data_IF_119566080609
#
_entry.id   IF_119566080609
#
_cell.length_a   1.000
_cell.length_b   1.000
_cell.length_c   1.000
_cell.angle_alpha   90.00
_cell.angle_beta   90.00
_cell.angle_gamma   90.00
#
_symmetry.space_group_name_H-M   'P 1'
#
loop_
_entity.id
_entity.type
_entity.pdbx_description
1 polymer ?
#
# COMPACT_ATOMS: atom_id res chain seq x y z
N UNK A 1 15.59 -11.08 -28.68
CA UNK A 1 15.95 -11.14 -27.45
C UNK A 1 14.80 -11.30 -26.48
N UNK A 2 14.08 -11.90 -26.44
CA UNK A 2 12.70 -11.95 -25.46
C UNK A 2 13.15 -12.34 -23.96
N UNK A 3 13.43 -10.90 -23.14
CA UNK A 3 13.56 -11.38 -21.55
C UNK A 3 12.56 -12.40 -20.56
N UNK A 4 12.73 -13.49 -20.76
CA UNK A 4 11.88 -14.20 -19.92
C UNK A 4 11.93 -13.81 -18.18
N UNK A 5 10.93 -13.52 -17.89
CA UNK A 5 10.36 -12.93 -16.55
C UNK A 5 10.23 -14.60 -16.05
N UNK A 6 11.28 -15.22 -14.80
CA UNK A 6 11.33 -15.56 -14.14
C UNK A 6 10.02 -15.25 -12.78
N UNK A 7 8.74 -16.17 -12.84
CA UNK A 7 7.78 -16.41 -12.12
C UNK A 7 8.17 -16.74 -10.48
N UNK A 8 8.77 -15.98 -9.67
CA UNK A 8 9.23 -16.87 -8.55
C UNK A 8 8.49 -17.42 -7.65
N UNK A 9 7.73 -19.08 -7.35
CA UNK A 9 6.45 -19.34 -6.28
C UNK A 9 6.89 -18.64 -5.24
N UNK A 10 5.98 -17.87 -4.48
CA UNK A 10 5.63 -17.45 -3.33
C UNK A 10 4.98 -19.10 -3.03
N UNK A 11 5.61 -19.73 -2.10
CA UNK A 11 5.30 -21.03 -0.87
C UNK A 11 4.74 -20.28 0.01
N UNK A 12 3.91 -19.82 -0.23
CA UNK A 12 3.10 -19.45 1.34
C UNK A 12 2.64 -20.81 2.39
N UNK A 13 3.53 -20.89 3.30
CA UNK A 13 2.75 -22.12 4.06
C UNK A 13 2.03 -22.32 4.58
N UNK A 14 0.55 -23.19 3.91
CA UNK A 14 -1.15 -22.90 4.71
C UNK A 14 -1.11 -24.79 4.89
N UNK A 15 0.39 -24.95 6.25
CA UNK A 15 0.09 -26.39 6.40
C UNK A 15 0.16 -26.62 7.61
N UNK A 16 -0.24 -25.34 8.95
CA UNK A 16 -0.36 -25.25 10.56
C UNK A 16 -1.94 -25.28 10.96
N UNK A 17 -2.91 -25.74 10.52
CA UNK A 17 -4.06 -25.48 11.37
C UNK A 17 -5.05 -26.84 10.58
N UNK A 18 -4.45 -28.19 11.02
CA UNK A 18 -5.49 -29.42 10.51
C UNK A 18 -4.97 -29.89 12.04
N UNK A 19 -6.36 -29.77 12.85
CA UNK A 19 -7.19 -30.92 13.46
C UNK A 19 -7.82 -30.17 14.90
N UNK A 20 -9.12 -29.75 14.52
CA UNK A 20 -9.88 -30.23 15.50
C UNK A 20 -11.60 -29.80 14.36
N UNK A 21 -12.03 -30.68 14.04
CA UNK A 21 -13.32 -30.86 13.96
C UNK A 21 -13.65 -31.90 12.94
N UNK A 22 -13.85 -33.08 13.02
CA UNK A 22 -14.34 -33.79 12.40
C UNK A 22 -15.89 -34.73 13.21
N UNK A 23 -16.58 -33.75 12.75
CA UNK A 23 -17.73 -34.70 13.58
C UNK A 23 -18.78 -33.56 13.15
N UNK A 24 -19.43 -34.81 11.59
CA UNK A 24 -21.39 -35.09 12.07
C UNK A 24 -21.59 -33.66 11.23
N UNK A 25 -21.54 -32.78 10.03
CA UNK A 25 -23.35 -33.05 9.68
C UNK A 25 -23.30 -33.09 7.79
N UNK A 26 -24.66 -33.02 7.09
CA UNK A 26 -24.54 -33.40 5.89
C UNK A 26 -23.75 -32.31 4.72
N UNK A 27 -23.49 -32.69 3.62
CA UNK A 27 -22.98 -31.54 2.66
C UNK A 27 -24.21 -31.30 1.70
N UNK A 28 -24.89 -30.33 1.82
CA UNK A 28 -26.19 -29.53 0.58
C UNK A 28 -25.33 -29.82 -0.28
N UNK A 29 -25.68 -30.44 -1.35
CA UNK A 29 -25.32 -30.25 -2.70
C UNK A 29 -25.08 -28.89 -2.98
N UNK A 30 -24.05 -29.08 -3.98
CA UNK A 30 -23.42 -27.68 -5.08
C UNK A 30 -24.40 -27.37 -6.51
N UNK A 31 -25.65 -26.50 -5.60
CA UNK A 31 -26.22 -26.57 -7.28
C UNK A 31 -26.77 -24.78 -6.73
N UNK A 32 -26.68 -23.70 -7.65
CA UNK A 32 -27.28 -22.82 -7.37
C UNK A 32 -25.99 -21.58 -7.12
N UNK A 33 -25.06 -21.57 -7.61
CA UNK A 33 -24.87 -19.96 -7.69
C UNK A 33 -25.41 -19.22 -8.55
N UNK A 34 -26.73 -18.92 -8.47
CA UNK A 34 -27.44 -17.90 -9.23
C UNK A 34 -26.89 -16.80 -9.57
N UNK A 35 -26.76 -16.83 -11.46
CA UNK A 35 -26.11 -15.40 -11.81
C UNK A 35 -26.70 -14.03 -11.22
N UNK A 36 -25.42 -13.83 -10.64
CA UNK A 36 -26.24 -12.54 -9.63
C UNK A 36 -25.51 -10.81 -10.65
N UNK A 37 -26.10 -10.66 -11.71
CA UNK A 37 -25.78 -10.17 -12.78
C UNK A 37 -26.75 -8.92 -12.33
N UNK A 38 -25.91 -8.26 -12.09
CA UNK A 38 -25.87 -6.62 -11.42
C UNK A 38 -26.54 -5.72 -13.12
N UNK A 39 -27.87 -6.34 -13.02
CA UNK A 39 -28.83 -5.39 -13.70
C UNK A 39 -28.84 -4.16 -13.45
N UNK A 40 -28.85 -3.15 -14.06
CA UNK A 40 -28.50 -1.52 -13.73
C UNK A 40 -29.82 -0.85 -13.96
N UNK A 41 -31.06 -1.34 -13.23
CA UNK A 41 -32.51 -0.95 -13.78
C UNK A 41 -32.25 0.75 -12.75
N UNK A 42 -32.44 2.05 -14.09
CA UNK A 42 -32.29 3.52 -13.72
C UNK A 42 -34.05 3.48 -12.64
N UNK A 43 -33.80 3.45 -11.49
CA UNK A 43 -34.87 3.82 -10.56
C UNK A 43 -34.92 5.61 -10.84
N UNK A 44 -36.34 5.82 -11.17
CA UNK A 44 -35.93 7.58 -10.85
C UNK A 44 -36.06 8.21 -9.33
N UNK A 45 -35.64 9.51 -9.61
CA UNK A 45 -35.73 9.95 -8.20
C UNK A 45 -37.13 10.26 -7.31
N UNK A 46 -37.24 9.58 -6.59
CA UNK A 46 -38.07 9.92 -5.10
C UNK A 46 -37.93 11.33 -4.59
N UNK A 47 -38.68 11.96 -4.67
CA UNK A 47 -38.81 13.42 -3.98
C UNK A 47 -38.89 12.78 -2.72
N UNK A 48 -38.39 12.96 -1.36
CA UNK A 48 -38.99 12.83 -0.03
C UNK A 48 -38.73 14.19 0.64
N UNK A 49 -39.77 14.33 1.39
CA UNK A 49 -40.29 15.74 2.35
C UNK A 49 -38.70 15.99 3.26
N UNK A 50 -38.60 17.40 3.25
CA UNK A 50 -37.77 18.40 3.92
C UNK A 50 -37.86 17.85 5.51
N UNK A 51 -37.39 17.42 6.59
CA UNK A 51 -36.92 16.69 7.94
C UNK A 51 -36.21 18.32 8.23
N UNK A 52 -37.30 19.18 8.84
CA UNK A 52 -36.85 20.88 9.73
C UNK A 52 -36.29 19.99 10.87
N UNK A 53 -35.27 20.03 11.27
CA UNK A 53 -34.46 19.22 12.25
C UNK A 53 -33.82 21.09 13.10
N UNK A 54 -34.48 21.37 13.81
CA UNK A 54 -34.23 22.00 14.99
C UNK A 54 -33.02 21.73 15.78
N UNK A 55 -31.72 22.58 15.58
CA UNK A 55 -30.29 22.76 15.91
C UNK A 55 -30.04 23.38 17.09
N UNK A 56 -29.93 22.95 18.09
CA UNK A 56 -29.49 23.36 19.49
C UNK A 56 -28.47 23.73 19.61
N UNK A 57 -28.07 24.78 19.28
CA UNK A 57 -26.67 25.24 19.10
C UNK A 57 -26.26 25.32 20.62
N UNK A 58 -25.74 24.91 21.23
CA UNK A 58 -24.91 24.51 22.39
C UNK A 58 -23.09 25.83 22.11
N UNK A 59 -23.77 26.58 22.72
CA UNK A 59 -21.88 27.67 22.63
C UNK A 59 -21.20 27.05 23.79
N UNK A 60 -20.30 26.48 23.35
CA UNK A 60 -19.37 26.51 24.42
C UNK A 60 -18.36 27.59 24.46
N UNK A 61 -18.00 28.28 26.04
CA UNK A 61 -17.40 29.34 26.41
C UNK A 61 -16.30 29.02 25.76
N UNK A 62 -15.46 30.12 24.46
CA UNK A 62 -14.40 30.15 24.05
C UNK A 62 -13.36 30.74 25.38
N UNK A 63 -12.77 29.85 26.02
CA UNK A 63 -11.22 30.06 26.91
C UNK A 63 -10.20 30.89 26.39
N UNK A 64 -10.14 31.68 26.38
CA UNK A 64 -8.71 32.24 25.67
C UNK A 64 -7.35 32.40 26.45
N UNK A 65 -6.79 31.21 26.15
CA UNK A 65 -5.66 30.83 26.89
C UNK A 65 -4.26 31.66 26.46
N UNK A 66 -3.86 32.38 27.43
CA UNK A 66 -2.59 33.30 27.15
C UNK A 66 -1.70 32.94 26.36
N UNK A 67 -1.27 33.29 25.49
CA UNK A 67 0.40 32.45 24.87
C UNK A 67 1.63 32.99 25.68
N UNK A 68 2.20 32.02 26.08
CA UNK A 68 3.25 32.06 27.25
C UNK A 68 4.57 32.97 26.22
N UNK A 69 4.91 34.37 26.37
CA UNK A 69 6.19 34.51 25.85
C UNK A 69 7.35 33.73 26.14
N UNK A 70 8.11 33.03 25.12
CA UNK A 70 9.57 32.78 25.61
C UNK A 70 10.55 33.71 24.73
N UNK A 71 11.13 33.70 26.71
CA UNK A 71 12.81 34.60 25.94
C UNK A 71 13.40 33.84 24.54
N UNK A 72 14.17 34.54 24.01
CA UNK A 72 14.88 33.72 22.58
C UNK A 72 16.43 33.30 23.56
N UNK A 73 16.57 32.20 23.20
CA UNK A 73 17.81 31.44 23.60
C UNK A 73 18.86 31.81 22.29
N UNK A 74 19.83 32.49 22.88
CA UNK A 74 21.23 32.17 22.39
C UNK A 74 21.24 31.05 21.71
N UNK A 75 21.72 30.81 20.09
CA UNK A 75 22.21 30.02 19.77
C UNK A 75 24.09 30.41 19.73
N UNK A 76 24.24 28.96 20.49
CA UNK A 76 26.08 28.90 20.49
C UNK A 76 26.63 28.63 18.95
N UNK A 77 27.40 29.49 18.53
CA UNK A 77 28.28 29.03 17.18
C UNK A 77 28.68 28.32 17.27
N UNK A 78 29.23 26.83 16.16
CA UNK A 78 30.00 25.95 16.66
C UNK A 78 31.17 26.19 16.40
N UNK A 79 31.96 25.52 17.24
CA UNK A 79 33.40 25.82 17.34
C UNK A 79 34.11 24.53 15.93
N UNK A 80 35.01 25.61 15.30
CA UNK A 80 35.69 24.94 14.20
C UNK A 80 36.38 23.75 14.19
N UNK A 81 36.08 22.87 13.33
CA UNK A 81 36.54 21.58 13.29
C UNK A 81 38.13 21.79 12.67
N UNK A 82 38.80 20.92 13.35
CA UNK A 82 40.57 20.94 13.13
C UNK A 82 40.67 20.03 11.65
N UNK A 83 41.17 20.84 11.03
CA UNK A 83 41.33 20.19 9.63
C UNK A 83 42.60 18.60 9.81
N UNK A 84 41.96 17.66 9.63
CA UNK A 84 42.40 16.13 9.37
C UNK A 84 43.82 16.56 8.30
N UNK A 85 44.97 16.47 8.58
CA UNK A 85 46.18 16.16 8.26
C UNK A 85 46.10 15.05 8.08
N UNK A 86 46.23 14.38 6.34
CA UNK A 86 46.14 12.52 6.27
C UNK A 86 47.50 12.88 5.77
N UNK A 87 48.06 12.28 6.82
CA UNK A 87 49.54 11.52 6.09
C UNK A 87 50.14 11.16 5.26
N UNK A 88 50.94 10.66 4.19
CA UNK A 88 51.25 10.34 3.00
C UNK A 88 51.38 8.58 4.00
N UNK A 89 50.72 7.49 3.28
CA UNK A 89 51.68 6.25 3.38
C UNK A 89 52.81 5.79 2.92
N UNK A 90 53.90 5.61 3.46
CA UNK A 90 54.86 4.99 3.34
C UNK A 90 54.60 3.68 2.60
N UNK A 91 55.23 3.42 1.22
CA UNK A 91 55.86 2.71 0.55
C UNK A 91 56.80 1.43 1.02
N UNK A 92 56.17 0.64 1.59
CA UNK A 92 57.04 -0.59 2.26
C UNK A 92 56.87 -1.90 1.54
N UNK A 93 58.12 -2.28 0.45
CA UNK A 93 58.11 -3.38 -0.69
C UNK A 93 58.19 -4.47 0.02
N UNK A 94 57.72 -5.43 -0.97
CA UNK A 94 58.12 -6.71 -1.00
C UNK A 94 57.11 -8.36 -0.56
N UNK A 95 55.97 -8.25 -0.44
CA UNK A 95 55.62 -9.64 -0.49
C UNK A 95 55.23 -10.20 -2.33
N UNK A 96 55.49 -11.05 -3.00
CA UNK A 96 55.85 -11.46 -3.50
C UNK A 96 54.30 -12.73 -3.42
N UNK A 97 53.25 -12.27 -4.23
CA UNK A 97 51.81 -13.06 -4.16
C UNK A 97 52.02 -14.34 -5.12
N UNK A 98 51.60 -15.39 -4.72
CA UNK A 98 51.57 -16.78 -5.38
C UNK A 98 50.28 -16.26 -6.20
N UNK A 99 50.91 -16.85 -7.60
CA UNK A 99 50.22 -16.49 -8.77
C UNK A 99 49.11 -18.04 -8.61
N UNK A 100 47.81 -17.25 -8.24
CA UNK A 100 46.99 -18.39 -8.47
C UNK A 100 46.45 -18.31 -9.79
N UNK A 101 46.42 -19.28 -10.34
CA UNK A 101 46.12 -19.70 -11.72
C UNK A 101 44.83 -20.38 -11.57
N UNK A 102 43.33 -19.43 -11.22
CA UNK A 102 41.87 -19.77 -11.34
C UNK A 102 41.63 -19.68 -12.39
N UNK A 103 40.39 -20.61 -12.97
CA UNK A 103 39.60 -21.22 -13.75
C UNK A 103 39.12 -20.00 -14.11
N UNK A 104 39.04 -20.08 -15.64
CA UNK A 104 38.52 -18.70 -16.32
C UNK A 104 36.94 -18.82 -16.51
N UNK A 105 36.63 -18.02 -15.48
CA UNK A 105 35.52 -17.22 -15.40
C UNK A 105 34.95 -15.47 -15.61
N UNK A 106 35.11 -15.17 -16.61
CA UNK A 106 35.47 -13.88 -17.19
C UNK A 106 34.30 -12.65 -16.95
N UNK A 107 33.75 -12.92 -15.56
CA UNK A 107 33.01 -12.01 -14.95
C UNK A 107 33.60 -11.04 -14.74
N UNK A 108 33.16 -9.93 -15.65
CA UNK A 108 34.15 -8.82 -14.98
C UNK A 108 34.07 -7.96 -13.77
N UNK A 109 35.03 -7.80 -12.98
CA UNK A 109 35.09 -7.50 -11.59
C UNK A 109 34.02 -6.29 -11.38
N UNK A 110 33.80 -5.69 -12.33
CA UNK A 110 32.60 -4.43 -12.40
C UNK A 110 31.52 -4.73 -12.45
N UNK A 111 31.18 -6.00 -12.74
CA UNK A 111 29.17 -6.56 -12.33
C UNK A 111 29.07 -7.53 -11.56
N UNK A 112 29.92 -8.35 -10.98
CA UNK A 112 30.33 -8.26 -9.19
C UNK A 112 29.80 -7.27 -8.75
N UNK A 113 30.79 -6.05 -8.69
CA UNK A 113 30.83 -4.78 -7.47
C UNK A 113 29.02 -4.22 -8.04
N UNK A 114 28.40 -4.50 -8.84
CA UNK A 114 27.39 -3.94 -9.18
C UNK A 114 26.04 -4.19 -9.02
N UNK A 115 26.40 -5.92 -8.85
CA UNK A 115 25.29 -7.09 -8.12
C UNK A 115 25.28 -6.62 -6.65
N UNK A 116 26.66 -6.65 -5.82
CA UNK A 116 26.80 -6.70 -4.63
C UNK A 116 25.93 -5.23 -4.23
N UNK A 117 26.17 -4.19 -4.87
CA UNK A 117 25.35 -2.75 -4.62
C UNK A 117 23.93 -2.63 -4.67
N UNK A 118 23.68 -3.41 -5.39
CA UNK A 118 22.31 -4.01 -5.89
C UNK A 118 22.00 -4.31 -4.54
N UNK A 119 22.22 -5.60 -4.13
CA UNK A 119 21.56 -6.06 -3.11
C UNK A 119 21.60 -5.04 -1.87
N UNK A 120 23.09 -4.71 -1.48
CA UNK A 120 22.99 -3.41 -0.37
C UNK A 120 22.09 -2.75 -0.31
N UNK A 121 21.24 -2.26 -1.59
CA UNK A 121 20.64 -1.13 -1.72
C UNK A 121 18.92 -2.16 -0.92
N UNK A 122 18.82 -3.20 -2.20
CA UNK A 122 17.74 -3.65 -1.21
C UNK A 122 17.14 -3.61 0.22
N UNK A 123 18.46 -4.27 0.50
CA UNK A 123 18.75 -4.21 2.30
C UNK A 123 18.34 -3.41 3.33
N UNK A 124 19.03 -2.29 2.60
CA UNK A 124 18.85 -0.41 2.88
C UNK A 124 17.12 -0.65 2.60
N UNK A 125 16.50 -0.59 1.84
CA UNK A 125 15.29 -0.54 1.83
C UNK A 125 14.11 -1.43 2.50
N UNK A 126 14.83 -2.50 2.90
CA UNK A 126 13.90 -3.69 3.56
C UNK A 126 13.95 -2.84 4.83
N UNK A 127 15.62 -2.91 5.62
CA UNK A 127 15.25 -2.04 6.70
C UNK A 127 15.06 -0.64 7.12
N UNK A 128 15.09 0.19 5.84
CA UNK A 128 14.32 1.18 6.40
C UNK A 128 12.73 1.25 6.51
N UNK A 129 11.59 0.18 5.63
CA UNK A 129 10.87 -0.59 5.68
C UNK A 129 9.97 -0.67 6.74
N UNK A 130 11.05 -1.68 7.67
CA UNK A 130 11.32 -2.51 9.00
C UNK A 130 10.96 -1.73 9.94
N UNK A 131 12.04 -0.67 10.04
CA UNK A 131 12.16 0.75 11.18
C UNK A 131 10.93 1.44 10.83
N UNK A 132 10.22 1.74 9.83
CA UNK A 132 9.19 2.71 9.42
C UNK A 132 7.84 1.74 9.92
N UNK A 133 8.02 0.27 10.01
CA UNK A 133 6.72 -0.52 10.31
C UNK A 133 6.51 -0.56 12.03
N UNK A 134 7.79 -0.09 12.60
CA UNK A 134 7.91 -0.50 13.71
C UNK A 134 7.85 1.26 14.25
N UNK A 135 7.88 2.16 13.77
CA UNK A 135 7.40 3.26 14.44
C UNK A 135 6.14 3.57 14.47
N UNK A 136 5.77 2.84 12.96
CA UNK A 136 4.37 3.21 13.07
C UNK A 136 3.73 2.75 14.03
N UNK A 137 3.75 1.85 14.93
CA UNK A 137 3.05 1.08 16.09
C UNK A 137 1.58 0.32 15.76
N UNK A 138 0.45 0.32 16.83
CA UNK A 138 -1.01 0.30 16.80
C UNK A 138 -1.50 1.70 16.35
N UNK A 139 -1.54 2.15 15.49
CA UNK A 139 -1.77 3.84 15.44
C UNK A 139 -3.11 3.09 14.47
N UNK A 140 -3.90 4.42 14.73
CA UNK A 140 -5.43 3.94 13.79
C UNK A 140 -5.20 4.46 12.25
N UNK A 141 -4.00 5.22 11.90
CA UNK A 141 -3.83 5.34 10.59
C UNK A 141 -3.32 4.35 9.74
N UNK A 142 -2.57 3.48 10.70
CA UNK A 142 -1.99 2.56 9.65
C UNK A 142 -2.54 1.25 10.18
N UNK A 143 -3.47 1.04 10.47
CA UNK A 143 -4.60 0.21 10.32
C UNK A 143 -5.37 0.38 8.93
N UNK A 144 -5.92 1.69 9.17
CA UNK A 144 -6.80 2.52 8.43
C UNK A 144 -5.98 2.14 6.90
N UNK A 145 -4.43 2.44 6.45
CA UNK A 145 -4.04 2.36 5.46
C UNK A 145 -3.72 0.59 5.04
N UNK A 146 -3.63 -0.13 5.98
CA UNK A 146 -3.76 -1.70 5.67
C UNK A 146 -4.64 -2.07 5.43
N UNK A 147 -6.20 -1.63 5.76
CA UNK A 147 -7.28 -2.00 5.31
C UNK A 147 -7.47 -1.68 3.72
N UNK A 148 -7.40 -0.25 3.56
CA UNK A 148 -7.76 0.61 1.87
C UNK A 148 -6.49 -0.71 1.47
N UNK A 149 -5.37 -0.70 1.90
CA UNK A 149 -4.86 -1.82 0.61
C UNK A 149 -4.82 -3.27 0.39
N UNK A 150 -5.61 -4.09 1.36
CA UNK A 150 -6.13 -5.29 1.43
C UNK A 150 -7.56 -5.11 0.70
N UNK A 151 -7.90 -3.89 0.69
CA UNK A 151 -9.30 -3.53 -0.34
C UNK A 151 -9.20 -3.61 -1.35
N UNK A 152 -7.97 -3.28 -2.08
CA UNK A 152 -7.39 -2.40 -3.37
C UNK A 152 -6.87 -3.84 -4.16
N UNK A 153 -6.06 -4.41 -2.81
CA UNK A 153 -6.09 -5.76 -3.80
C UNK A 153 -6.75 -6.81 -4.01
N UNK A 154 -7.88 -7.11 -3.11
CA UNK A 154 -9.18 -7.96 -3.02
C UNK A 154 -9.68 -7.34 -4.69
N UNK A 155 -10.02 -6.06 -4.52
CA UNK A 155 -10.97 -5.78 -5.50
C UNK A 155 -10.33 -6.20 -6.85
N UNK A 156 -8.70 -5.74 -7.25
CA UNK A 156 -8.48 -5.90 -8.12
C UNK A 156 -7.88 -7.24 -8.89
N UNK A 157 -7.60 -8.09 -8.12
CA UNK A 157 -7.88 -9.43 -8.73
C UNK A 157 -8.92 -9.68 -9.04
N UNK A 158 -10.43 -9.64 -8.35
CA UNK A 158 -11.32 -9.72 -8.67
C UNK A 158 -11.62 -9.47 -10.12
N UNK A 159 -11.54 -7.62 -10.34
CA UNK A 159 -11.62 -7.34 -11.71
C UNK A 159 -11.13 -8.22 -12.36
N UNK A 160 -9.59 -8.34 -12.53
CA UNK A 160 -9.21 -9.12 -13.81
C UNK A 160 -9.42 -10.39 -14.26
N UNK A 161 -9.99 -10.91 -12.89
CA UNK A 161 -10.83 -12.82 -13.16
C UNK A 161 -12.32 -12.31 -14.15
N UNK A 162 -12.77 -11.34 -13.68
CA UNK A 162 -13.99 -10.90 -14.28
C UNK A 162 -13.73 -10.58 -15.66
N UNK A 163 -12.79 -9.23 -15.80
CA UNK A 163 -12.31 -9.17 -17.29
C UNK A 163 -11.79 -10.42 -18.22
N UNK A 164 -11.17 -11.35 -17.41
CA UNK A 164 -10.71 -12.47 -18.07
C UNK A 164 -11.94 -13.22 -19.31
N UNK A 165 -12.67 -13.33 -17.76
CA UNK A 165 -13.82 -14.26 -18.27
C UNK A 165 -15.18 -13.35 -19.09
N UNK A 166 -14.94 -12.31 -18.95
CA UNK A 166 -16.02 -11.04 -20.12
C UNK A 166 -15.12 -11.03 -21.76
N UNK A 167 -13.49 -10.91 -21.72
CA UNK A 167 -12.72 -11.04 -23.08
C UNK A 167 -11.97 -12.27 -22.90
N UNK A 168 -11.70 -13.41 -23.74
CA UNK A 168 -10.76 -14.36 -23.45
C UNK A 168 -9.61 -13.61 -23.80
N UNK A 169 -9.14 -12.56 -24.68
CA UNK A 169 -7.95 -12.23 -25.34
C UNK A 169 -6.96 -11.77 -23.84
N UNK A 170 -7.72 -10.86 -22.95
CA UNK A 170 -7.61 -9.94 -21.63
C UNK A 170 -6.80 -10.84 -20.67
N UNK A 171 -5.60 -10.72 -21.04
CA UNK A 171 -4.30 -10.73 -20.23
C UNK A 171 -4.56 -10.22 -18.39
N UNK A 172 -4.87 -11.35 -17.56
CA UNK A 172 -4.82 -11.01 -16.26
C UNK A 172 -3.35 -10.09 -15.73
N UNK A 173 -3.44 -8.72 -15.14
CA UNK A 173 -2.45 -8.52 -14.34
C UNK A 173 -2.51 -8.57 -13.06
N UNK A 174 -1.27 -8.33 -12.47
CA UNK A 174 -1.12 -8.21 -11.04
C UNK A 174 -1.59 -6.94 -10.32
N UNK A 175 -1.87 -7.11 -9.09
CA UNK A 175 -2.23 -6.01 -8.36
C UNK A 175 -1.17 -4.95 -8.12
N UNK A 176 0.02 -5.54 -8.11
CA UNK A 176 1.41 -4.94 -7.99
C UNK A 176 2.11 -4.74 -9.31
N UNK A 177 2.89 -3.69 -9.64
CA UNK A 177 3.21 -2.10 -9.23
C UNK A 177 1.70 -1.38 -9.26
N UNK A 178 1.26 -0.97 -8.13
CA UNK A 178 0.55 0.02 -8.14
C UNK A 178 0.44 1.49 -8.70
N UNK A 179 -0.13 1.37 -9.76
CA UNK A 179 -0.12 2.45 -10.87
C UNK A 179 -1.30 3.52 -10.83
N UNK A 180 -1.39 4.69 -10.98
CA UNK A 180 -2.39 5.63 -11.30
C UNK A 180 -3.80 5.19 -12.43
N UNK A 181 -3.46 4.22 -13.19
CA UNK A 181 -4.50 3.61 -14.10
C UNK A 181 -5.31 2.40 -13.29
N UNK A 182 -4.60 1.87 -12.67
CA UNK A 182 -5.34 0.75 -11.39
C UNK A 182 -6.13 1.62 -10.51
N UNK A 183 -5.41 2.29 -9.60
CA UNK A 183 -5.95 3.19 -8.56
C UNK A 183 -7.47 3.70 -9.34
N UNK A 184 -7.38 4.71 -10.44
CA UNK A 184 -8.54 4.85 -11.00
C UNK A 184 -9.79 4.32 -10.82
N UNK A 185 -9.26 2.49 -11.53
CA UNK A 185 -10.32 1.80 -11.89
C UNK A 185 -10.87 1.04 -10.23
N UNK A 186 -9.94 1.21 -9.87
CA UNK A 186 -10.27 0.92 -8.12
C UNK A 186 -11.65 2.41 -7.33
N UNK A 187 -10.93 3.34 -7.25
CA UNK A 187 -11.46 4.74 -6.82
C UNK A 187 -12.94 4.34 -7.77
N UNK A 188 -13.30 4.59 -8.77
CA UNK A 188 -14.69 4.09 -9.35
C UNK A 188 -15.55 2.83 -8.73
N UNK A 189 -14.64 2.00 -8.80
CA UNK A 189 -15.58 0.81 -8.05
C UNK A 189 -16.12 1.42 -6.67
N UNK A 190 -14.89 2.14 -5.78
CA UNK A 190 -15.11 2.62 -4.41
C UNK A 190 -16.61 3.72 -4.67
N UNK A 191 -16.88 4.29 -5.76
CA UNK A 191 -18.00 5.70 -5.85
C UNK A 191 -19.02 4.66 -5.99
N UNK A 192 -19.11 3.45 -6.84
CA UNK A 192 -20.60 2.42 -7.15
C UNK A 192 -20.92 1.91 -5.86
N UNK A 193 -19.59 1.35 -4.57
CA UNK A 193 -20.18 -0.02 -4.17
C UNK A 193 -21.43 1.06 -3.12
N UNK A 194 -21.88 0.22 -2.82
CA UNK A 194 -23.07 0.62 -1.36
C UNK A 194 -22.17 1.10 -0.49
N UNK A 195 -22.67 2.19 0.21
CA UNK A 195 -21.88 2.17 2.06
C UNK A 195 -22.55 1.58 3.03
N UNK A 196 -21.77 0.83 3.83
CA UNK A 196 -22.09 -0.01 4.80
C UNK A 196 -22.28 1.46 5.95
N UNK A 197 -23.72 2.07 6.18
CA UNK A 197 -24.13 2.98 7.78
C UNK A 197 -24.11 1.80 8.94
N UNK A 198 -23.63 1.87 9.78
CA UNK A 198 -23.60 1.52 11.04
C UNK A 198 -24.95 2.43 11.69
N UNK A 199 -26.36 1.48 11.42
CA UNK A 199 -27.33 2.47 12.28
C UNK A 199 -27.04 2.27 14.00
N UNK A 200 -26.31 3.78 14.40
CA UNK A 200 -26.71 3.74 16.23
C UNK A 200 -28.41 4.27 16.13
N UNK A 201 -28.69 3.07 16.56
CA UNK A 201 -30.71 2.91 17.44
C UNK A 201 -29.50 2.08 18.49
N UNK A 202 -29.94 2.55 19.70
CA UNK A 202 -29.21 2.23 20.68
C UNK A 202 -29.66 0.47 21.19
N UNK A 203 -30.30 0.07 20.48
CA UNK A 203 -30.69 -1.58 20.51
C UNK A 203 -29.40 -2.40 20.08
N UNK A 204 -28.99 -3.80 20.63
CA UNK A 204 -27.66 -4.39 20.37
C UNK A 204 -27.79 -5.27 19.09
N UNK A 205 -29.01 -5.18 17.95
CA UNK A 205 -28.67 -5.55 16.54
C UNK A 205 -27.98 -4.67 16.02
N UNK A 206 -26.94 -4.44 15.77
CA UNK A 206 -26.25 -3.42 14.57
C UNK A 206 -26.45 -4.07 12.72
N UNK A 207 -27.86 -3.67 12.68
CA UNK A 207 -27.90 -3.76 11.18
C UNK A 207 -27.11 -2.86 10.64
N UNK A 208 -26.77 -3.70 9.22
CA UNK A 208 -25.62 -2.86 8.29
C UNK A 208 -26.72 -2.90 6.93
N UNK A 209 -27.07 -1.18 7.40
CA UNK A 209 -27.57 -0.62 5.70
C UNK A 209 -26.68 -0.41 4.68
N UNK A 210 -26.89 -1.23 3.66
CA UNK A 210 -26.35 -0.52 2.32
C UNK A 210 -27.35 0.71 1.42
N UNK A 211 -26.78 1.79 1.92
CA UNK A 211 -27.47 3.16 1.05
C UNK A 211 -26.68 2.79 -0.06
N UNK A 212 -27.39 2.78 -1.70
CA UNK A 212 -27.32 2.83 -3.07
C UNK A 212 -26.92 4.55 -3.03
N UNK A 213 -26.48 4.55 -4.11
CA UNK A 213 -25.85 6.05 -4.76
C UNK A 213 -24.87 7.30 -3.51
N UNK A 214 -24.64 6.30 -2.62
CA UNK A 214 -23.75 7.42 -1.95
C UNK A 214 -22.46 7.18 -2.17
N UNK A 215 -21.71 8.53 -2.70
CA UNK A 215 -20.74 8.52 -3.31
C UNK A 215 -19.32 8.85 -1.86
N UNK A 216 -18.21 8.34 -2.48
CA UNK A 216 -17.11 8.40 -1.50
C UNK A 216 -16.81 9.86 -1.15
N UNK A 217 -16.91 9.82 0.09
CA UNK A 217 -16.04 11.74 0.57
C UNK A 217 -14.36 12.00 0.22
N UNK A 218 -14.74 13.18 -0.31
CA UNK A 218 -13.57 13.56 -0.51
C UNK A 218 -12.14 13.25 0.47
N UNK A 219 -12.49 13.06 1.70
CA UNK A 219 -11.22 12.96 3.04
C UNK A 219 -11.18 11.36 2.30
N UNK A 220 -11.95 10.46 2.41
CA UNK A 220 -11.78 8.95 2.03
C UNK A 220 -10.84 8.71 0.89
N UNK A 221 -11.30 9.63 -0.16
CA UNK A 221 -10.93 9.10 -1.78
C UNK A 221 -9.10 9.75 -1.08
N UNK A 222 -8.72 11.08 -0.37
CA UNK A 222 -7.89 11.44 -0.14
C UNK A 222 -6.54 10.35 0.95
N UNK A 223 -7.36 9.78 2.13
CA UNK A 223 -6.98 8.54 2.77
C UNK A 223 -6.68 7.64 1.50
N UNK A 224 -7.30 6.89 1.07
CA UNK A 224 -7.04 5.81 -0.28
C UNK A 224 -5.80 5.98 -0.63
N UNK A 225 -5.95 7.02 -1.65
CA UNK A 225 -4.37 7.66 -2.24
C UNK A 225 -2.94 7.98 -1.48
N UNK A 226 -3.41 8.33 -0.29
CA UNK A 226 -2.31 8.39 0.41
C UNK A 226 -1.47 6.52 1.22
N UNK A 227 -2.75 5.97 1.49
CA UNK A 227 -2.41 4.66 1.73
C UNK A 227 -1.80 4.07 0.79
N UNK A 228 -2.20 3.95 -0.75
CA UNK A 228 -1.71 2.86 -1.64
C UNK A 228 -0.47 4.00 -2.30
N UNK A 229 -0.13 5.26 -1.78
CA UNK A 229 1.50 5.86 -2.24
C UNK A 229 2.07 5.46 -1.24
N UNK A 230 1.75 5.35 0.26
CA UNK A 230 2.86 4.91 0.93
C UNK A 230 3.33 3.52 1.16
N UNK A 231 2.26 2.78 0.62
CA UNK A 231 2.72 0.91 0.04
C UNK A 231 3.61 1.06 -1.32
N UNK A 232 3.56 2.48 -1.90
CA UNK A 232 4.07 2.02 -3.68
C UNK A 232 5.29 2.77 -3.31
N UNK A 233 5.42 3.84 -2.04
CA UNK A 233 6.66 4.01 -2.01
C UNK A 233 7.81 3.41 -0.99
N UNK A 234 7.11 2.64 -0.10
CA UNK A 234 7.88 1.46 0.52
C UNK A 234 8.40 0.08 -0.52
N UNK A 235 7.29 -0.17 -1.65
CA UNK A 235 7.50 -1.01 -2.53
C UNK A 235 8.53 -0.78 -3.77
N UNK A 236 8.80 0.71 -3.96
CA UNK A 236 9.23 1.34 -5.42
C UNK A 236 10.13 0.62 -5.62
N UNK A 237 11.50 0.02 -4.84
CA UNK A 237 13.02 -0.55 -4.91
C UNK A 237 12.88 -1.65 -6.13
N UNK A 238 11.36 -2.36 -5.64
CA UNK A 238 11.34 -3.92 -6.51
C UNK A 238 10.62 -3.30 -8.56
N UNK A 239 10.69 -2.20 -8.13
CA UNK A 239 9.95 -2.02 -9.20
C UNK A 239 10.54 -0.98 -9.87
N UNK A 240 11.45 -0.75 -10.37
CA UNK A 240 12.74 -0.40 -10.90
C UNK A 240 12.67 -0.06 -12.94
N UNK A 241 12.10 -0.90 -13.28
CA UNK A 241 12.30 -1.31 -14.45
C UNK A 241 10.46 -0.69 -14.88
N UNK A 242 10.08 -0.41 -14.29
CA UNK A 242 8.35 -0.14 -14.41
C UNK A 242 8.48 1.56 -14.12
N UNK A 243 8.74 2.75 -15.40
CA UNK A 243 8.43 3.88 -14.90
C UNK A 243 7.63 4.21 -14.44
N UNK A 244 5.97 3.84 -15.03
CA UNK A 244 4.68 4.03 -14.70
C UNK A 244 4.64 3.77 -12.60
N UNK A 245 5.37 2.96 -12.16
CA UNK A 245 4.98 2.55 -10.11
C UNK A 245 5.63 3.72 -10.42
N UNK A 246 6.74 4.43 -10.78
CA UNK A 246 7.51 5.95 -10.09
C UNK A 246 7.16 7.04 -9.85
N UNK A 247 5.86 7.43 -11.21
CA UNK A 247 4.91 8.97 -11.14
C UNK A 247 4.61 8.81 -9.96
N UNK A 248 4.25 9.52 -8.66
CA UNK A 248 3.52 9.96 -7.67
C UNK A 248 1.90 10.10 -7.80
N UNK A 249 1.60 9.17 -7.61
CA UNK A 249 -0.38 9.16 -7.58
C UNK A 249 -1.09 10.64 -7.55
N UNK A 250 0.00 11.49 -6.99
CA UNK A 250 -1.02 12.73 -6.81
C UNK A 250 -1.05 13.38 -7.72
N UNK A 251 0.47 13.10 -8.45
CA UNK A 251 0.88 14.36 -9.28
C UNK A 251 0.12 13.82 -10.84
N UNK A 252 0.10 12.38 -11.20
CA UNK A 252 -0.91 11.82 -12.34
C UNK A 252 -2.13 12.44 -12.35
N UNK A 253 -2.01 13.07 -13.84
CA UNK A 253 -3.16 13.98 -14.21
C UNK A 253 -4.13 13.20 -15.12
N UNK A 254 -4.22 12.01 -15.23
CA UNK A 254 -4.95 11.08 -16.43
C UNK A 254 -6.41 11.03 -15.57
#
# INVERSE_FOLDING_TARGET
MIAQYTFWPIQCDLQKLGREARSKAAMPTLTAWQEFTWSIQPSAPALSPARSGKRHKKQHPVQVIPVPQQPLALIPQPAAFPQSTFAPILDLGGLTLPRVTGPSSSETPTDAARATEQKLWVETHQNAAAIAEERKGKTTTAQVYGRWLKDYEFYFTNYQVQRSTQDPDWHQLPPMPITATKVMVFLQWCMTRPQKRKRQNGEADVETEYIQGTNLGKSSIQQIISALEDHRKSTSFRYLGVPEAQIPLRTDIR
#
